data_IF_738329324354
#
_entry.id   IF_738329324354
#
_cell.length_a   1.000
_cell.length_b   1.000
_cell.length_c   1.000
_cell.angle_alpha   90.00
_cell.angle_beta   90.00
_cell.angle_gamma   90.00
#
_symmetry.space_group_name_H-M   'P 1'
#
loop_
_entity.id
_entity.type
_entity.pdbx_description
1 polymer ?
#
# COMPACT_ATOMS: atom_id res chain seq x y z
N UNK A 1 -56.20 38.90 11.82
CA UNK A 1 -54.93 38.67 12.85
C UNK A 1 -54.45 37.93 12.34
N UNK A 2 -53.11 37.79 11.82
CA UNK A 2 -51.76 37.44 11.25
C UNK A 2 -51.14 35.89 12.49
N UNK A 3 -51.71 34.78 11.62
CA UNK A 3 -50.20 33.82 12.29
C UNK A 3 -49.52 33.42 11.11
N UNK A 4 -48.00 33.16 11.72
CA UNK A 4 -47.02 33.64 10.69
C UNK A 4 -46.64 31.75 10.56
N UNK A 5 -45.99 31.60 9.45
CA UNK A 5 -45.48 30.37 8.75
C UNK A 5 -43.89 30.47 9.43
N UNK A 6 -43.69 29.04 9.98
CA UNK A 6 -42.58 28.54 10.55
C UNK A 6 -42.01 27.14 9.93
N UNK A 7 -41.48 26.97 9.01
CA UNK A 7 -41.00 25.83 8.02
C UNK A 7 -39.15 25.87 8.67
N UNK A 8 -39.00 25.16 9.77
CA UNK A 8 -37.43 24.97 9.99
C UNK A 8 -37.08 23.98 9.31
N UNK A 9 -36.61 24.16 8.37
CA UNK A 9 -35.38 22.97 7.41
C UNK A 9 -34.14 22.94 8.12
N UNK A 10 -33.95 22.03 8.82
CA UNK A 10 -32.63 21.26 9.34
C UNK A 10 -31.73 20.78 8.24
N UNK A 11 -31.07 21.29 7.63
CA UNK A 11 -30.26 20.98 6.79
C UNK A 11 -29.23 19.98 7.26
N UNK A 12 -29.01 18.80 7.49
CA UNK A 12 -27.84 17.88 8.06
C UNK A 12 -26.69 17.74 7.09
N UNK A 13 -25.66 18.91 7.28
CA UNK A 13 -24.77 18.20 5.90
C UNK A 13 -23.66 17.55 7.03
N UNK A 14 -23.80 16.31 6.22
CA UNK A 14 -23.33 15.02 6.66
C UNK A 14 -21.89 15.32 5.76
N UNK A 15 -21.07 15.80 6.61
CA UNK A 15 -19.78 16.60 6.09
C UNK A 15 -18.74 14.62 6.31
N UNK A 16 -18.99 13.70 4.82
CA UNK A 16 -18.24 12.86 4.29
C UNK A 16 -16.60 13.14 4.72
N UNK A 17 -16.73 13.42 5.79
CA UNK A 17 -14.56 12.87 6.14
C UNK A 17 -14.94 11.40 5.63
N UNK A 18 -13.78 11.47 4.90
CA UNK A 18 -13.18 10.54 4.00
C UNK A 18 -12.68 9.52 5.33
N UNK A 19 -13.17 8.45 5.52
CA UNK A 19 -12.74 6.94 6.32
C UNK A 19 -11.46 6.74 5.94
N UNK A 20 -10.36 6.80 6.36
CA UNK A 20 -8.90 6.11 6.46
C UNK A 20 -9.17 4.70 5.76
N UNK A 21 -8.78 4.77 4.34
CA UNK A 21 -8.49 3.85 3.51
C UNK A 21 -7.71 2.60 4.18
N UNK A 22 -7.40 2.57 4.54
CA UNK A 22 -6.42 1.48 5.91
C UNK A 22 -7.14 1.32 6.70
N UNK A 23 -7.59 0.00 7.13
CA UNK A 23 -7.43 -0.24 8.96
C UNK A 23 -6.05 0.11 9.28
N UNK A 24 -5.92 0.28 10.62
CA UNK A 24 -4.91 0.11 11.71
C UNK A 24 -4.03 -1.05 11.10
N UNK A 25 -2.96 -1.26 10.72
CA UNK A 25 -1.81 -1.83 10.68
C UNK A 25 -1.56 -2.75 11.90
N UNK A 26 -2.10 -3.84 12.58
CA UNK A 26 -1.35 -4.53 13.34
C UNK A 26 -0.78 -5.29 13.08
N UNK A 27 0.71 -5.25 13.02
CA UNK A 27 1.50 -6.50 12.04
C UNK A 27 2.30 -7.24 13.67
N UNK A 28 1.64 -7.24 14.41
CA UNK A 28 1.70 -7.83 16.00
C UNK A 28 1.78 -9.70 15.82
N UNK A 29 0.73 -9.91 15.10
CA UNK A 29 0.85 -11.24 14.76
C UNK A 29 0.91 -12.21 13.60
N UNK A 30 1.92 -13.03 13.30
CA UNK A 30 2.48 -13.43 12.19
C UNK A 30 1.28 -14.13 11.08
N UNK A 31 0.29 -14.85 12.14
CA UNK A 31 -0.51 -15.84 11.73
C UNK A 31 -1.77 -14.93 10.76
N UNK A 32 -1.89 -13.40 10.99
CA UNK A 32 -2.98 -12.79 10.81
C UNK A 32 -2.81 -12.21 9.51
N UNK A 33 -3.87 -12.47 8.61
CA UNK A 33 -3.52 -11.86 7.20
C UNK A 33 -4.77 -10.52 7.68
N UNK A 34 -4.05 -9.57 7.14
CA UNK A 34 -4.54 -7.93 7.30
C UNK A 34 -5.20 -7.87 5.62
N UNK A 35 -6.01 -7.29 4.91
CA UNK A 35 -6.71 -6.96 3.77
C UNK A 35 -7.42 -5.02 4.12
N UNK A 36 -7.30 -4.40 3.33
CA UNK A 36 -7.40 -3.48 3.32
C UNK A 36 -9.18 -3.60 2.72
N UNK A 37 -9.81 -2.26 3.39
CA UNK A 37 -11.59 -2.12 3.10
C UNK A 37 -11.83 -1.72 1.59
N UNK A 38 -10.51 -1.41 0.61
CA UNK A 38 -10.69 -1.24 -0.73
C UNK A 38 -11.28 -1.79 -1.78
N UNK A 39 -11.62 -1.45 -2.81
CA UNK A 39 -11.74 -2.35 -3.63
C UNK A 39 -11.09 -2.25 -4.98
N UNK A 40 -10.33 -3.07 -6.10
CA UNK A 40 -9.94 -4.55 -4.85
C UNK A 40 -9.44 -4.65 -3.21
N UNK A 41 -9.60 -5.52 -2.59
CA UNK A 41 -8.96 -5.49 -1.58
C UNK A 41 -7.26 -5.60 -1.71
N UNK A 42 -6.82 -5.53 -1.17
CA UNK A 42 -4.96 -5.32 -0.85
C UNK A 42 -5.21 -6.14 0.21
N UNK A 43 -3.99 -7.23 0.18
CA UNK A 43 -3.29 -7.77 0.97
C UNK A 43 -2.25 -6.96 1.92
N UNK A 44 -2.42 -6.09 3.04
CA UNK A 44 -1.98 -5.60 3.76
C UNK A 44 -0.33 -6.30 4.45
N UNK A 45 -1.18 -7.55 5.13
CA UNK A 45 0.29 -8.56 5.59
C UNK A 45 1.40 -8.38 4.63
N UNK A 46 1.02 -8.68 3.34
CA UNK A 46 2.23 -8.72 2.80
C UNK A 46 3.25 -8.02 2.11
N UNK A 47 2.69 -6.28 2.27
CA UNK A 47 3.03 -5.39 1.77
C UNK A 47 3.56 -4.96 3.15
N UNK A 48 3.14 -5.11 4.10
CA UNK A 48 3.41 -3.87 5.60
C UNK A 48 4.23 -4.97 6.72
N UNK A 49 3.29 -5.72 6.74
CA UNK A 49 3.93 -6.70 7.98
C UNK A 49 4.66 -7.80 7.48
N UNK A 50 5.22 -7.82 6.52
CA UNK A 50 5.34 -9.72 6.22
C UNK A 50 4.13 -10.72 6.25
N UNK A 51 4.97 -11.58 4.99
CA UNK A 51 4.05 -12.86 5.03
C UNK A 51 4.95 -14.16 5.22
N UNK A 52 4.52 -14.88 6.11
CA UNK A 52 4.94 -16.04 5.88
C UNK A 52 3.94 -17.55 5.69
N UNK A 53 4.20 -17.90 4.74
CA UNK A 53 3.03 -18.78 4.32
C UNK A 53 2.90 -20.18 5.52
N UNK A 54 1.98 -21.04 5.07
CA UNK A 54 2.02 -22.03 5.78
C UNK A 54 2.95 -23.28 5.85
N UNK A 55 3.23 -23.48 5.09
CA UNK A 55 4.91 -24.19 5.63
C UNK A 55 5.54 -23.27 5.68
N UNK A 56 6.10 -21.94 5.96
CA UNK A 56 7.15 -21.05 6.68
C UNK A 56 7.95 -20.59 5.42
N UNK A 57 7.41 -20.58 4.24
CA UNK A 57 7.57 -19.47 3.47
C UNK A 57 7.67 -18.28 3.57
N UNK A 58 8.70 -17.90 3.51
CA UNK A 58 8.57 -16.10 3.47
C UNK A 58 8.00 -15.78 1.79
N UNK A 59 7.00 -14.98 1.85
CA UNK A 59 5.73 -14.30 0.57
C UNK A 59 6.21 -12.88 0.59
N UNK A 60 6.16 -12.16 1.67
CA UNK A 60 6.71 -10.67 1.10
C UNK A 60 6.48 -9.94 2.35
N UNK A 61 7.21 -8.62 2.11
CA UNK A 61 7.43 -7.28 2.97
C UNK A 61 8.27 -6.58 2.05
N UNK A 62 7.74 -5.41 1.62
CA UNK A 62 7.46 -4.45 0.54
C UNK A 62 8.00 -2.92 1.02
N UNK A 63 7.68 -2.68 2.20
CA UNK A 63 7.85 -1.05 3.07
C UNK A 63 7.72 -1.40 4.12
N UNK A 64 8.62 -0.18 4.71
CA UNK A 64 9.35 -0.45 6.31
C UNK A 64 8.16 0.64 6.54
N UNK A 65 6.88 1.39 5.83
CA UNK A 65 5.92 2.12 6.84
C UNK A 65 5.16 1.40 8.35
N UNK A 66 5.65 0.35 8.24
CA UNK A 66 5.38 -0.22 10.10
C UNK A 66 6.64 -0.31 10.52
N UNK A 67 6.87 -0.36 11.71
CA UNK A 67 7.83 0.32 12.30
C UNK A 67 8.41 -2.04 12.79
N UNK A 68 9.89 -2.20 12.15
CA UNK A 68 10.46 -3.15 12.63
C UNK A 68 10.18 -3.29 14.43
N UNK A 69 10.67 -4.82 14.66
CA UNK A 69 10.35 -5.93 14.25
C UNK A 69 8.69 -6.01 13.93
N UNK A 70 8.12 -6.56 13.29
CA UNK A 70 6.64 -7.02 13.39
C UNK A 70 6.51 -8.46 13.69
N UNK A 71 5.29 -8.87 13.77
CA UNK A 71 4.93 -10.08 14.26
C UNK A 71 5.98 -11.90 13.40
N UNK A 72 6.31 -11.10 11.85
CA UNK A 72 6.79 -12.31 11.02
C UNK A 72 8.19 -11.29 10.37
N UNK A 73 8.45 -10.23 10.53
CA UNK A 73 10.03 -9.80 10.00
C UNK A 73 10.97 -9.30 11.32
N UNK A 74 11.82 -10.05 11.47
CA UNK A 74 12.99 -9.16 12.28
C UNK A 74 13.24 -8.22 12.25
N UNK A 75 14.19 -8.07 10.66
CA UNK A 75 14.95 -7.14 10.23
C UNK A 75 15.07 -6.76 8.65
N UNK A 76 15.31 -6.03 8.06
CA UNK A 76 15.93 -5.96 6.47
C UNK A 76 17.51 -5.74 6.64
N UNK A 77 18.15 -6.49 5.69
CA UNK A 77 19.53 -6.31 5.46
C UNK A 77 19.54 -5.32 3.83
N UNK A 78 20.01 -4.21 4.01
CA UNK A 78 20.10 -3.26 2.42
C UNK A 78 21.40 -2.60 2.13
N UNK A 79 21.62 -1.75 1.12
CA UNK A 79 22.69 -1.23 1.30
C UNK A 79 21.96 0.40 1.52
N UNK A 80 23.54 1.33 1.20
CA UNK A 80 22.54 3.01 1.60
C UNK A 80 21.59 3.06 0.50
N UNK A 81 20.25 3.88 1.07
CA UNK A 81 19.87 4.38 -0.34
C UNK A 81 19.05 5.53 0.17
N UNK A 82 18.77 6.57 -0.03
CA UNK A 82 17.54 7.41 -0.06
C UNK A 82 16.20 7.35 0.28
N UNK A 83 15.65 8.04 1.22
CA UNK A 83 13.91 7.56 1.79
C UNK A 83 12.94 7.82 0.61
N UNK A 84 13.44 8.11 -0.03
CA UNK A 84 12.74 9.07 -1.48
C UNK A 84 12.96 7.89 -2.57
N UNK A 85 13.39 6.58 -2.51
CA UNK A 85 14.04 5.87 -3.22
C UNK A 85 13.43 4.33 -3.12
N UNK A 86 13.32 3.76 -4.30
CA UNK A 86 12.85 2.05 -3.88
C UNK A 86 14.26 1.84 -3.92
N UNK A 87 14.20 0.24 -3.47
CA UNK A 87 15.60 0.04 -2.99
C UNK A 87 15.06 -1.51 -2.91
N UNK A 88 16.05 -2.53 -2.78
CA UNK A 88 16.81 -4.02 -2.70
C UNK A 88 16.93 -4.30 -1.44
N UNK A 89 16.36 -4.82 -0.51
CA UNK A 89 16.19 -5.95 0.88
C UNK A 89 16.56 -7.16 0.55
N UNK A 90 17.40 -7.69 1.66
CA UNK A 90 16.90 -9.23 1.82
C UNK A 90 16.05 -8.90 3.32
N UNK A 91 14.95 -9.18 3.63
CA UNK A 91 13.98 -9.57 4.23
C UNK A 91 14.43 -10.97 5.34
N UNK A 92 14.77 -10.60 6.55
CA UNK A 92 14.98 -11.49 7.36
C UNK A 92 13.69 -11.92 8.20
N UNK A 93 13.06 -13.06 8.51
CA UNK A 93 11.85 -13.67 9.15
C UNK A 93 11.92 -14.09 10.14
N UNK A 94 11.14 -14.28 11.41
CA UNK A 94 10.83 -14.26 13.14
C UNK A 94 11.29 -15.89 12.32
N UNK A 95 11.30 -16.67 11.35
CA UNK A 95 12.00 -17.81 11.73
C UNK A 95 12.93 -18.10 11.08
N UNK A 96 13.97 -17.12 10.87
CA UNK A 96 15.29 -17.25 10.28
C UNK A 96 15.31 -17.28 8.91
N UNK A 97 14.46 -17.48 8.13
CA UNK A 97 14.37 -17.61 6.68
C UNK A 97 14.44 -16.10 5.85
N UNK A 98 15.32 -16.29 5.06
CA UNK A 98 15.42 -15.28 3.92
C UNK A 98 15.09 -14.66 2.92
N UNK A 99 14.50 -13.87 2.31
CA UNK A 99 13.75 -13.34 1.08
C UNK A 99 14.54 -12.16 0.57
N UNK A 100 15.04 -11.84 -0.94
CA UNK A 100 14.71 -10.24 -1.53
C UNK A 100 14.14 -9.89 -2.02
N UNK A 101 13.70 -8.61 -1.21
CA UNK A 101 12.25 -7.72 -1.62
C UNK A 101 13.05 -6.29 -2.48
N UNK A 102 12.28 -5.89 -3.44
CA UNK A 102 12.18 -4.67 -3.55
C UNK A 102 11.10 -4.25 -3.01
N UNK A 103 11.27 -2.38 -2.55
CA UNK A 103 10.85 -1.46 -1.65
C UNK A 103 10.30 -0.56 -2.35
N UNK A 104 9.40 -0.24 -1.42
CA UNK A 104 8.42 1.05 -1.87
C UNK A 104 9.45 1.94 -1.23
N UNK A 105 9.97 3.67 -1.34
CA UNK A 105 10.10 4.51 -0.82
C UNK A 105 10.19 4.85 0.71
N UNK A 106 11.18 4.50 1.81
CA UNK A 106 10.90 4.66 3.26
C UNK A 106 10.26 5.82 3.33
N UNK A 107 9.83 7.36 2.71
CA UNK A 107 9.34 8.20 2.73
C UNK A 107 7.83 8.32 2.78
N UNK A 108 7.67 7.11 1.67
CA UNK A 108 5.56 6.63 1.69
C UNK A 108 5.33 6.20 2.59
N UNK A 109 3.81 7.01 3.35
CA UNK A 109 3.41 5.76 4.22
C UNK A 109 2.42 4.96 3.71
N UNK A 110 1.94 4.17 4.68
CA UNK A 110 1.16 2.90 4.24
C UNK A 110 0.10 3.72 3.28
N UNK A 111 -1.03 4.93 3.68
CA UNK A 111 -2.07 5.21 2.94
C UNK A 111 -1.52 5.38 1.60
N UNK A 112 -0.43 6.51 1.57
CA UNK A 112 0.30 6.63 0.11
C UNK A 112 0.35 5.73 -0.68
N UNK A 113 1.10 4.31 -0.44
CA UNK A 113 1.48 3.14 -1.06
C UNK A 113 -0.29 2.38 -1.15
N UNK A 114 -0.81 2.58 -0.41
CA UNK A 114 -2.24 1.82 -1.04
C UNK A 114 -2.75 2.54 -1.87
N UNK A 115 -2.51 3.85 -1.78
CA UNK A 115 -3.38 4.66 -2.75
C UNK A 115 -2.82 4.30 -4.39
N UNK A 116 -1.23 4.30 -4.38
CA UNK A 116 -0.48 3.81 -5.59
C UNK A 116 -0.94 2.41 -6.28
N UNK A 117 -0.94 1.38 -5.48
CA UNK A 117 -0.86 -0.05 -5.79
C UNK A 117 -2.48 0.06 -6.40
N UNK A 118 -3.55 1.35 -5.57
CA UNK A 118 -5.16 0.84 -6.57
C UNK A 118 -4.90 1.65 -7.72
N UNK A 119 -4.27 2.47 -7.60
CA UNK A 119 -3.81 3.63 -8.98
C UNK A 119 -3.35 2.65 -9.89
N UNK A 120 -2.41 2.05 -9.67
CA UNK A 120 -1.19 1.20 -10.81
C UNK A 120 -2.44 -0.12 -10.99
N UNK A 121 -3.28 -0.33 -10.11
CA UNK A 121 -3.70 -1.74 -10.26
C UNK A 121 -5.15 -1.08 -11.32
N UNK A 122 -5.82 0.26 -11.40
CA UNK A 122 -6.98 0.73 -12.41
C UNK A 122 -6.39 1.03 -13.64
N UNK A 123 -4.90 1.71 -13.70
CA UNK A 123 -4.29 1.99 -14.70
C UNK A 123 -3.11 0.97 -15.46
N UNK A 124 -3.29 -0.05 -15.71
CA UNK A 124 -2.38 -0.76 -16.08
C UNK A 124 -1.86 -0.82 -17.42
N UNK A 125 -0.20 -1.10 -17.65
CA UNK A 125 0.17 -0.71 -18.64
C UNK A 125 0.42 -1.46 -19.46
N UNK A 126 0.20 -3.04 -18.90
CA UNK A 126 0.48 -4.56 -19.58
C UNK A 126 0.74 -5.28 -18.68
N UNK A 127 1.17 -6.61 -19.27
CA UNK A 127 1.91 -7.57 -18.59
C UNK A 127 3.37 -7.62 -18.29
N UNK A 128 3.81 -8.24 -17.15
CA UNK A 128 5.47 -8.35 -16.45
C UNK A 128 5.47 -9.99 -17.35
N UNK A 129 6.72 -9.70 -17.73
CA UNK A 129 7.44 -10.90 -18.99
C UNK A 129 6.92 -12.41 -17.66
N UNK A 130 7.29 -12.12 -16.70
CA UNK A 130 6.94 -13.36 -15.52
C UNK A 130 6.38 -13.76 -15.03
N UNK A 131 5.35 -12.62 -14.54
CA UNK A 131 3.97 -13.07 -13.82
C UNK A 131 3.28 -11.56 -13.59
N UNK A 132 1.97 -11.55 -13.81
CA UNK A 132 1.36 -10.38 -13.28
C UNK A 132 1.18 -8.81 -13.96
N UNK A 133 0.70 -7.81 -13.40
CA UNK A 133 0.58 -7.01 -14.61
C UNK A 133 1.16 -5.63 -13.97
N UNK A 134 1.50 -4.64 -14.72
CA UNK A 134 2.26 -3.29 -14.55
C UNK A 134 1.33 -2.42 -14.27
N UNK A 135 1.50 -1.08 -13.65
CA UNK A 135 1.10 0.33 -13.55
C UNK A 135 1.88 1.06 -13.07
N UNK A 136 1.57 2.64 -13.58
CA UNK A 136 2.13 3.30 -12.88
C UNK A 136 2.07 3.78 -11.29
N UNK A 137 2.80 4.57 -10.44
CA UNK A 137 2.49 4.65 -8.87
C UNK A 137 1.53 5.48 -8.83
N UNK A 138 1.55 6.82 -10.05
CA UNK A 138 0.55 7.72 -9.62
C UNK A 138 0.61 8.25 -10.93
N UNK A 139 -0.35 9.31 -10.94
CA UNK A 139 -0.75 10.07 -12.60
C UNK A 139 0.36 10.64 -12.87
N UNK A 140 0.47 10.62 -14.05
CA UNK A 140 1.59 11.66 -14.90
C UNK A 140 1.14 13.14 -14.74
N UNK A 141 2.25 14.56 -14.18
CA UNK A 141 1.90 15.93 -14.27
C UNK A 141 1.67 16.25 -12.76
N UNK A 142 0.98 15.45 -11.94
CA UNK A 142 0.99 15.69 -10.67
C UNK A 142 2.46 15.83 -10.30
N UNK A 143 3.18 17.15 -10.20
CA UNK A 143 4.16 17.52 -9.58
C UNK A 143 3.77 17.91 -8.43
N UNK A 144 4.41 17.35 -7.24
CA UNK A 144 4.59 17.50 -5.96
C UNK A 144 4.88 19.18 -5.54
N UNK A 145 4.80 20.17 -5.53
CA UNK A 145 5.02 21.53 -5.16
C UNK A 145 6.01 21.28 -4.49
N UNK A 146 7.19 20.96 -4.00
CA UNK A 146 8.27 20.71 -2.85
C UNK A 146 8.06 18.87 -2.53
N UNK A 147 9.25 18.34 -2.82
CA UNK A 147 9.80 17.22 -2.07
C UNK A 147 8.90 15.81 -1.13
N UNK A 148 7.05 16.21 -1.13
CA UNK A 148 6.28 15.64 0.10
C UNK A 148 5.13 15.58 -1.36
N UNK A 149 4.60 13.99 -0.26
CA UNK A 149 3.07 13.59 -0.89
C UNK A 149 2.27 14.48 -1.34
N UNK A 150 2.02 15.40 -2.13
CA UNK A 150 1.33 16.17 -2.42
C UNK A 150 0.17 16.36 -2.73
N UNK A 151 -0.08 14.93 -3.77
CA UNK A 151 -1.22 14.65 -4.27
C UNK A 151 -1.73 13.27 -3.22
N UNK A 152 -0.25 12.84 -2.21
CA UNK A 152 -0.61 11.52 -1.44
C UNK A 152 -0.54 10.29 -2.21
N UNK A 153 0.17 10.26 -3.41
CA UNK A 153 0.63 9.01 -3.97
C UNK A 153 2.10 8.90 -3.47
N UNK A 154 2.60 7.60 -3.51
CA UNK A 154 4.07 7.30 -3.54
C UNK A 154 4.45 7.56 -4.89
N UNK A 155 5.44 8.18 -5.08
CA UNK A 155 6.19 9.06 -5.55
C UNK A 155 8.43 8.78 -5.56
N UNK A 156 8.85 8.26 -6.62
CA UNK A 156 10.36 8.98 -6.32
C UNK A 156 11.11 10.02 -6.01
N UNK A 157 12.23 10.09 -5.52
CA UNK A 157 12.82 11.61 -5.09
C UNK A 157 12.59 12.46 -5.94
N UNK A 158 12.26 12.37 -6.91
CA UNK A 158 12.22 13.56 -8.32
C UNK A 158 10.39 13.82 -8.79
N UNK A 159 9.36 13.22 -7.53
CA UNK A 159 8.44 13.67 -7.60
C UNK A 159 7.44 12.69 -9.10
N UNK A 160 8.31 11.90 -9.44
CA UNK A 160 8.16 11.05 -10.61
C UNK A 160 7.45 9.54 -10.26
N UNK A 161 6.33 9.69 -11.05
CA UNK A 161 5.71 8.07 -10.74
C UNK A 161 7.14 6.51 -10.94
N UNK A 162 6.56 5.86 -10.06
CA UNK A 162 7.63 4.41 -10.87
C UNK A 162 7.08 3.12 -11.02
N UNK A 163 6.99 2.24 -12.13
CA UNK A 163 6.07 1.15 -11.81
C UNK A 163 5.82 0.22 -11.18
N UNK A 164 4.63 -0.10 -10.76
CA UNK A 164 4.45 -1.24 -9.43
C UNK A 164 3.97 -2.16 -9.89
N UNK A 165 4.66 -3.53 -9.98
CA UNK A 165 4.05 -5.14 -10.17
C UNK A 165 3.26 -5.54 -9.48
N UNK A 166 1.92 -5.89 -10.12
CA UNK A 166 0.93 -6.22 -9.04
C UNK A 166 0.29 -7.87 -9.15
N UNK A 167 0.01 -8.71 -8.33
CA UNK A 167 -0.06 -10.17 -8.32
C UNK A 167 -1.56 -10.09 -7.72
N UNK A 168 -2.83 -10.73 -8.71
CA UNK A 168 -3.82 -10.90 -8.14
C UNK A 168 -4.17 -11.93 -7.66
N UNK A 169 -5.49 -12.35 -7.02
CA UNK A 169 -6.07 -13.70 -6.65
C UNK A 169 -7.68 -13.39 -6.90
N UNK A 170 -8.41 -14.45 -6.57
CA UNK A 170 -9.97 -14.73 -6.38
C UNK A 170 -9.97 -14.67 -4.95
N UNK A 171 -10.48 -13.71 -4.16
CA UNK A 171 -10.79 -14.10 -2.98
C UNK A 171 -12.21 -13.59 -2.92
N UNK A 172 -13.30 -14.14 -2.70
CA UNK A 172 -14.28 -14.31 -2.28
C UNK A 172 -15.50 -14.40 -3.50
N UNK A 173 -15.34 -14.72 -4.21
CA UNK A 173 -15.66 -14.65 -5.52
C UNK A 173 -15.09 -13.51 -6.31
N UNK A 174 -14.41 -12.62 -5.65
CA UNK A 174 -14.03 -10.91 -6.28
C UNK A 174 -12.18 -11.08 -6.71
N UNK A 175 -11.66 -10.24 -7.08
CA UNK A 175 -10.26 -9.72 -7.40
C UNK A 175 -9.63 -8.93 -6.43
N UNK A 176 -8.84 -9.44 -5.88
CA UNK A 176 -8.40 -9.35 -4.64
C UNK A 176 -6.59 -8.95 -5.19
N UNK A 177 -6.03 -8.01 -4.97
CA UNK A 177 -4.39 -7.65 -4.78
C UNK A 177 -3.75 -8.68 -3.82
N UNK A 178 -3.10 -9.60 -3.73
CA UNK A 178 -2.35 -10.24 -3.24
C UNK A 178 -1.21 -9.79 -2.84
N UNK A 179 -0.51 -9.23 -3.77
CA UNK A 179 1.16 -8.56 -3.81
C UNK A 179 1.08 -7.32 -4.92
N UNK A 180 1.80 -6.46 -4.38
CA UNK A 180 2.13 -5.05 -4.95
C UNK A 180 3.28 -4.60 -4.42
N UNK A 181 4.51 -4.31 -5.53
CA UNK A 181 5.74 -3.95 -5.26
C UNK A 181 6.35 -3.79 -6.34
N UNK A 182 7.83 -2.07 -5.98
CA UNK A 182 7.87 -1.86 -7.08
C UNK A 182 8.59 -2.14 -8.11
N UNK A 183 8.32 -2.14 -9.48
CA UNK A 183 8.80 -3.28 -10.55
C UNK A 183 10.20 -3.21 -10.69
#
# INVERSE_FOLDING_TARGET
MIRRIGLLGLLLLLSWAGQPMAASLDCSDAGKRLWSRSDPQVNLSHIFCGEIGRNGDPKGFHSRAVALPTGAVDRVEDGRHHGGETYDGTVIYSNGRRKRSTFYPDDCSAEAILRSVLYAYRNQTGDHPAWGVLGPSAPEGAASDGGGQGDGYCRDARGRPFEIRIGTIRRRGQDAINTAFPN
#
